data_IF_112079300975
#
_entry.id   IF_112079300975
#
_cell.length_a   1.000
_cell.length_b   1.000
_cell.length_c   1.000
_cell.angle_alpha   90.00
_cell.angle_beta   90.00
_cell.angle_gamma   90.00
#
_symmetry.space_group_name_H-M   'P 1'
#
loop_
_entity.id
_entity.type
_entity.pdbx_description
1 polymer ?
#
# COMPACT_ATOMS: atom_id res chain seq x y z
N UNK A 1 -35.63 -0.36 -50.64
CA UNK A 1 -35.67 0.74 -51.55
C UNK A 1 -37.59 1.00 -51.28
N UNK A 2 -38.01 2.28 -52.11
CA UNK A 2 -37.55 3.24 -50.93
C UNK A 2 -38.78 4.54 -51.16
N UNK A 3 -39.06 5.09 -50.37
CA UNK A 3 -39.44 6.58 -50.00
C UNK A 3 -39.19 7.11 -48.50
N UNK A 4 -38.04 8.06 -48.20
CA UNK A 4 -38.18 9.69 -48.91
C UNK A 4 -38.83 10.93 -48.80
N UNK A 5 -38.27 12.19 -48.49
CA UNK A 5 -38.14 13.15 -48.08
C UNK A 5 -39.59 13.81 -46.84
N UNK A 6 -39.63 14.93 -46.44
CA UNK A 6 -39.27 16.24 -46.35
C UNK A 6 -38.54 16.61 -45.01
N UNK A 7 -37.08 17.62 -44.88
CA UNK A 7 -37.15 18.97 -45.18
C UNK A 7 -37.80 19.53 -44.62
N UNK A 8 -37.68 20.75 -43.36
CA UNK A 8 -37.27 21.58 -43.67
C UNK A 8 -37.85 22.82 -42.36
N UNK A 9 -37.28 24.51 -42.81
CA UNK A 9 -36.07 24.83 -41.94
C UNK A 9 -36.48 26.25 -40.84
N UNK A 10 -35.62 27.10 -40.43
CA UNK A 10 -35.89 27.82 -39.29
C UNK A 10 -36.40 28.20 -38.18
N UNK A 11 -36.15 28.64 -37.46
CA UNK A 11 -35.51 30.10 -37.04
C UNK A 11 -34.62 30.06 -35.37
N UNK A 12 -33.29 30.65 -35.27
CA UNK A 12 -32.57 31.58 -35.78
C UNK A 12 -32.62 33.08 -34.82
N UNK A 13 -31.33 33.38 -34.59
CA UNK A 13 -30.93 34.73 -34.13
C UNK A 13 -31.93 35.11 -32.18
N UNK A 14 -31.26 36.30 -31.40
CA UNK A 14 -29.91 36.97 -31.48
C UNK A 14 -29.22 36.73 -30.06
N UNK A 15 -28.48 37.19 -29.02
CA UNK A 15 -27.54 38.53 -29.05
C UNK A 15 -26.55 38.38 -28.68
N UNK A 16 -26.32 39.47 -28.00
CA UNK A 16 -24.60 39.93 -27.21
C UNK A 16 -24.61 40.31 -25.86
N UNK A 17 -23.70 40.50 -25.16
CA UNK A 17 -22.79 41.45 -24.56
C UNK A 17 -21.40 40.64 -23.97
N UNK A 18 -20.60 41.30 -24.15
CA UNK A 18 -19.09 41.53 -23.81
C UNK A 18 -18.27 42.69 -23.47
N UNK A 19 -17.89 43.52 -22.45
CA UNK A 19 -16.81 44.04 -22.58
C UNK A 19 -15.28 44.04 -22.30
N UNK A 20 -14.34 44.47 -22.35
CA UNK A 20 -13.21 44.01 -21.75
C UNK A 20 -12.04 45.16 -21.51
N UNK A 21 -10.95 45.45 -21.22
CA UNK A 21 -10.56 46.16 -20.16
C UNK A 21 -10.95 47.07 -18.64
N UNK A 22 -10.30 47.29 -18.04
CA UNK A 22 -9.46 47.84 -16.78
C UNK A 22 -7.84 47.72 -16.68
N UNK A 23 -7.08 48.78 -16.67
CA UNK A 23 -5.88 48.89 -15.71
C UNK A 23 -5.10 49.75 -15.15
N UNK A 24 -4.96 49.62 -14.05
CA UNK A 24 -4.42 50.36 -13.01
C UNK A 24 -3.36 50.18 -11.93
N UNK A 25 -2.21 50.92 -12.22
CA UNK A 25 -0.49 50.78 -11.85
C UNK A 25 -0.62 51.67 -10.83
N UNK A 26 -0.33 51.19 -9.23
CA UNK A 26 -0.20 51.91 -8.18
C UNK A 26 1.08 52.12 -7.80
N UNK A 27 2.38 52.37 -7.88
CA UNK A 27 3.47 52.42 -6.63
C UNK A 27 3.39 53.14 -5.66
N UNK A 28 3.51 52.72 -4.52
CA UNK A 28 3.06 53.14 -3.04
C UNK A 28 4.03 52.05 -2.12
N UNK A 29 4.84 53.14 -1.34
CA UNK A 29 5.80 53.09 -0.11
C UNK A 29 5.01 52.66 0.50
N UNK A 30 5.47 51.71 1.43
CA UNK A 30 4.96 51.32 2.84
C UNK A 30 6.15 50.59 4.15
N UNK A 31 6.90 51.71 4.28
CA UNK A 31 7.46 52.21 5.51
C UNK A 31 7.47 50.59 6.09
N UNK A 32 8.86 50.21 7.14
CA UNK A 32 9.31 49.25 7.57
C UNK A 32 8.62 49.66 9.12
N UNK A 33 8.05 48.37 9.83
CA UNK A 33 8.44 48.06 10.88
C UNK A 33 8.30 46.46 11.34
N UNK A 34 9.39 46.53 12.10
CA UNK A 34 9.58 45.16 12.75
C UNK A 34 8.56 44.75 13.57
N UNK A 35 8.79 43.08 13.65
CA UNK A 35 7.87 42.08 14.51
C UNK A 35 8.44 41.04 14.55
N UNK A 36 9.59 40.80 15.54
CA UNK A 36 9.71 39.86 15.78
C UNK A 36 8.87 38.65 16.15
N UNK A 37 8.63 37.10 15.74
CA UNK A 37 7.83 36.52 16.54
C UNK A 37 8.60 35.08 16.37
N UNK A 38 8.78 33.97 16.80
CA UNK A 38 9.36 32.71 17.50
C UNK A 38 9.13 32.19 16.00
N UNK A 39 10.83 31.52 15.39
CA UNK A 39 10.79 30.68 14.64
C UNK A 39 10.43 29.68 14.72
N UNK A 40 8.80 29.00 14.70
CA UNK A 40 8.04 27.69 15.00
C UNK A 40 8.51 26.84 14.12
N UNK A 41 9.43 25.93 14.29
CA UNK A 41 9.68 24.45 14.02
C UNK A 41 8.65 24.20 12.56
N UNK A 42 9.34 23.99 11.87
CA UNK A 42 8.75 23.44 10.27
C UNK A 42 9.06 22.05 10.50
N UNK A 43 7.80 21.35 10.86
CA UNK A 43 8.02 19.68 10.98
C UNK A 43 8.02 19.31 9.42
N UNK A 44 8.42 18.74 8.67
CA UNK A 44 9.45 18.57 7.46
C UNK A 44 8.52 16.79 7.76
N UNK A 45 7.35 16.59 6.80
CA UNK A 45 7.21 15.21 6.74
C UNK A 45 8.30 14.39 6.33
N UNK A 46 8.78 13.35 7.69
CA UNK A 46 9.70 12.24 7.30
C UNK A 46 9.41 11.19 6.13
N UNK A 47 10.25 11.25 4.74
CA UNK A 47 10.24 10.48 4.12
C UNK A 47 10.59 9.29 4.09
N UNK A 48 10.15 8.31 4.21
CA UNK A 48 10.67 7.10 4.57
C UNK A 48 11.57 6.20 3.37
N UNK A 49 13.13 6.80 2.80
CA UNK A 49 13.61 5.93 2.56
C UNK A 49 15.05 5.56 2.57
N UNK A 50 15.98 5.09 2.49
CA UNK A 50 17.62 4.57 2.57
C UNK A 50 17.35 4.19 4.08
N UNK A 51 18.53 3.66 4.04
CA UNK A 51 19.25 3.11 5.72
C UNK A 51 20.74 3.40 5.29
N UNK A 52 21.35 4.10 5.91
CA UNK A 52 22.61 4.28 6.29
C UNK A 52 23.17 3.01 7.52
N UNK A 53 23.88 2.06 7.08
CA UNK A 53 24.42 0.86 7.95
C UNK A 53 25.52 1.63 8.45
N UNK A 54 26.30 1.87 9.61
CA UNK A 54 27.22 2.17 10.25
C UNK A 54 26.63 1.91 11.86
N UNK A 55 25.67 2.23 12.50
CA UNK A 55 25.06 2.37 13.89
C UNK A 55 24.06 1.38 14.46
N UNK A 56 23.39 1.37 15.36
CA UNK A 56 22.93 0.41 16.05
C UNK A 56 21.25 1.42 15.53
N UNK A 57 20.18 0.22 15.43
CA UNK A 57 18.80 1.11 15.63
C UNK A 57 18.28 1.99 16.38
N UNK A 58 17.36 3.04 16.22
CA UNK A 58 17.36 3.97 17.16
C UNK A 58 15.85 3.18 17.91
N UNK A 59 15.63 3.78 19.00
CA UNK A 59 13.99 3.01 19.46
C UNK A 59 13.26 3.37 18.76
N UNK A 60 11.90 2.53 18.59
CA UNK A 60 11.15 2.58 17.68
C UNK A 60 11.45 1.92 15.84
N UNK A 61 12.47 2.12 15.63
CA UNK A 61 13.38 1.80 14.24
C UNK A 61 13.21 0.99 13.67
N UNK A 62 12.56 -0.02 12.64
CA UNK A 62 12.38 -1.20 12.13
C UNK A 62 13.07 -1.18 11.48
N UNK A 63 14.35 -2.21 11.94
CA UNK A 63 15.33 -2.90 10.94
C UNK A 63 15.41 -4.54 10.43
N UNK A 64 16.07 -4.45 9.42
CA UNK A 64 15.90 -6.32 8.56
C UNK A 64 17.11 -6.72 9.90
N UNK A 65 16.55 -7.95 10.81
CA UNK A 65 17.60 -9.06 11.57
C UNK A 65 17.80 -9.98 11.27
N UNK A 66 17.65 -10.62 10.03
CA UNK A 66 17.97 -11.44 9.13
C UNK A 66 17.26 -11.84 7.97
N UNK A 67 17.46 -12.48 6.53
CA UNK A 67 16.61 -12.44 5.35
C UNK A 67 16.78 -14.32 5.84
N UNK A 68 15.83 -14.99 5.91
CA UNK A 68 15.20 -16.07 5.23
C UNK A 68 14.66 -16.74 4.17
N UNK A 69 15.46 -17.06 3.62
CA UNK A 69 15.01 -17.34 2.26
C UNK A 69 14.92 -16.22 1.42
N UNK A 70 13.61 -16.19 0.46
CA UNK A 70 12.75 -14.94 -0.26
C UNK A 70 12.27 -13.64 1.13
N UNK A 71 12.38 -14.03 2.29
CA UNK A 71 11.35 -13.41 3.11
C UNK A 71 12.67 -12.26 4.24
N UNK A 72 12.24 -11.47 4.78
CA UNK A 72 12.83 -10.30 5.71
C UNK A 72 12.24 -10.67 7.29
N UNK A 73 13.07 -11.02 8.38
CA UNK A 73 12.43 -11.12 9.33
C UNK A 73 12.98 -9.32 9.92
N UNK A 74 11.56 -8.82 9.43
CA UNK A 74 11.65 -7.07 10.06
C UNK A 74 11.36 -6.90 11.59
N UNK A 75 11.96 -6.16 12.25
CA UNK A 75 12.05 -6.12 14.15
C UNK A 75 12.34 -4.80 14.22
N UNK A 76 10.89 -4.25 15.29
CA UNK A 76 10.90 -2.79 15.87
C UNK A 76 12.16 -2.61 17.12
N UNK A 77 13.08 -1.93 16.76
CA UNK A 77 13.81 -1.93 18.14
C UNK A 77 12.95 -1.18 19.48
N UNK A 78 13.50 -2.06 20.32
CA UNK A 78 12.80 -1.21 21.82
C UNK A 78 13.74 -0.89 22.65
N UNK A 79 13.70 -1.16 24.43
CA UNK A 79 14.98 -0.78 25.38
C UNK A 79 15.27 -2.23 25.97
N UNK A 80 14.86 -3.00 25.07
CA UNK A 80 15.46 -4.47 25.33
C UNK A 80 15.54 -5.09 23.99
N UNK A 81 16.88 -4.61 23.80
CA UNK A 81 16.91 -5.91 22.20
C UNK A 81 16.73 -7.02 21.86
N UNK A 82 16.33 -8.17 22.71
CA UNK A 82 16.17 -9.26 22.92
C UNK A 82 14.49 -9.40 22.86
N UNK A 83 13.93 -8.56 23.24
CA UNK A 83 12.41 -8.49 23.25
C UNK A 83 12.08 -7.93 22.12
N UNK A 84 12.32 -7.50 20.72
CA UNK A 84 12.28 -6.76 19.80
C UNK A 84 11.20 -7.72 18.81
N UNK A 85 10.25 -7.05 18.92
CA UNK A 85 9.10 -7.22 17.90
C UNK A 85 9.40 -7.85 16.74
N UNK A 86 8.99 -8.99 15.91
CA UNK A 86 9.56 -9.60 14.55
C UNK A 86 8.24 -9.82 13.85
N UNK A 87 8.61 -9.36 12.44
CA UNK A 87 7.51 -9.66 11.64
C UNK A 87 8.11 -10.65 10.66
N UNK A 88 7.67 -11.15 9.81
CA UNK A 88 8.39 -11.92 8.63
C UNK A 88 8.05 -11.06 7.42
N UNK A 89 8.18 -10.79 6.50
CA UNK A 89 7.87 -9.67 5.47
C UNK A 89 8.57 -10.21 4.36
N UNK A 90 7.93 -10.01 3.06
CA UNK A 90 8.07 -9.79 1.73
C UNK A 90 7.68 -8.70 0.47
N UNK A 91 8.57 -8.02 -0.04
CA UNK A 91 8.11 -7.44 -0.93
C UNK A 91 7.93 -8.04 -2.47
N UNK A 92 6.67 -7.92 -2.84
CA UNK A 92 5.94 -8.46 -3.86
C UNK A 92 6.36 -7.78 -5.36
N UNK A 93 6.99 -8.22 -6.09
CA UNK A 93 7.45 -7.23 -7.61
C UNK A 93 6.94 -8.08 -8.70
N UNK A 94 6.46 -7.01 -9.41
CA UNK A 94 6.27 -7.64 -11.11
C UNK A 94 7.38 -7.81 -11.70
N UNK A 95 7.72 -7.93 -12.95
CA UNK A 95 8.82 -8.52 -13.90
C UNK A 95 9.78 -7.74 -14.16
N UNK A 96 9.03 -6.24 -14.15
CA UNK A 96 10.09 -4.75 -14.29
C UNK A 96 10.55 -4.40 -12.98
N UNK A 97 10.52 -5.16 -11.97
CA UNK A 97 10.99 -4.70 -10.81
C UNK A 97 10.55 -3.96 -10.03
N UNK A 98 8.85 -3.37 -10.84
CA UNK A 98 7.77 -2.26 -9.78
C UNK A 98 7.33 -3.25 -8.78
N UNK A 99 6.88 -2.43 -7.85
CA UNK A 99 6.45 -3.28 -6.50
C UNK A 99 4.56 -3.05 -6.84
N UNK A 100 4.14 -4.54 -6.57
CA UNK A 100 3.06 -4.68 -7.17
C UNK A 100 2.01 -4.67 -5.46
N UNK A 101 2.93 -5.98 -4.66
CA UNK A 101 2.37 -5.83 -3.28
C UNK A 101 3.32 -5.42 -2.09
N UNK A 102 3.14 -5.22 -0.72
CA UNK A 102 3.73 -5.84 0.39
C UNK A 102 2.82 -7.28 0.88
N UNK A 103 3.36 -7.92 1.73
CA UNK A 103 2.62 -8.70 2.89
C UNK A 103 3.58 -8.34 4.08
N UNK A 104 3.39 -8.63 5.54
CA UNK A 104 3.72 -8.76 6.67
C UNK A 104 2.94 -9.31 7.48
N UNK A 105 3.79 -10.30 8.48
CA UNK A 105 2.98 -10.76 8.79
C UNK A 105 3.30 -11.31 10.81
N UNK A 106 2.66 -11.41 11.86
CA UNK A 106 2.95 -11.76 12.93
C UNK A 106 2.35 -12.86 12.96
N UNK A 107 2.43 -13.69 14.23
CA UNK A 107 2.16 -14.93 14.97
C UNK A 107 1.31 -14.66 15.96
N UNK A 108 0.18 -15.48 16.10
CA UNK A 108 -0.63 -14.74 17.50
C UNK A 108 -0.90 -16.16 18.05
N UNK A 109 -1.50 -16.09 19.38
CA UNK A 109 -1.31 -16.87 20.95
C UNK A 109 -1.99 -18.00 20.53
N UNK A 110 -1.94 -18.79 21.09
CA UNK A 110 -2.25 -20.04 20.76
C UNK A 110 -3.66 -20.28 20.94
N UNK A 111 -4.51 -19.59 22.29
CA UNK A 111 -5.70 -19.20 22.56
C UNK A 111 -6.28 -17.79 21.78
N UNK A 112 -5.68 -17.91 20.25
CA UNK A 112 -6.01 -16.73 19.47
C UNK A 112 -6.94 -18.10 18.25
N UNK A 113 -8.39 -17.52 17.72
CA UNK A 113 -9.04 -18.20 16.62
C UNK A 113 -8.44 -18.43 15.40
N UNK A 114 -7.21 -17.90 15.88
CA UNK A 114 -6.21 -17.98 14.03
C UNK A 114 -4.80 -17.96 14.77
N UNK A 115 -3.86 -18.81 14.25
CA UNK A 115 -2.36 -19.05 14.59
C UNK A 115 -1.67 -18.10 14.09
N UNK A 116 -1.99 -16.94 12.75
CA UNK A 116 -1.33 -15.98 12.42
C UNK A 116 -2.64 -14.07 11.61
N UNK A 117 -1.41 -13.63 12.15
CA UNK A 117 -2.23 -11.97 11.22
C UNK A 117 -1.59 -11.77 10.58
N UNK A 118 -1.99 -11.89 9.10
CA UNK A 118 -0.87 -10.83 7.86
C UNK A 118 -1.80 -9.42 7.37
N UNK A 119 -0.72 -8.61 7.11
CA UNK A 119 -1.23 -7.63 6.52
C UNK A 119 -0.54 -7.12 5.03
N UNK A 120 -1.46 -7.26 4.13
CA UNK A 120 -0.74 -6.94 2.85
C UNK A 120 -1.32 -5.58 2.31
N UNK A 121 -0.51 -4.94 2.02
CA UNK A 121 -0.24 -3.52 1.47
C UNK A 121 -0.11 -3.57 -0.06
N UNK A 122 -1.02 -2.56 -1.20
CA UNK A 122 -1.53 -2.70 -2.74
C UNK A 122 -1.06 -1.30 -2.67
N UNK A 123 -0.82 -1.14 -3.92
CA UNK A 123 -0.82 0.26 -4.37
C UNK A 123 -2.44 1.08 -4.60
N UNK A 124 -2.11 2.39 -4.50
CA UNK A 124 -3.65 3.43 -4.94
C UNK A 124 -3.89 2.67 -5.74
N UNK A 125 -5.40 3.02 -6.25
CA UNK A 125 -5.90 2.77 -7.29
C UNK A 125 -5.95 1.57 -7.76
N UNK A 126 -5.98 0.38 -6.86
CA UNK A 126 -6.67 -0.90 -6.50
C UNK A 126 -8.70 -0.47 -6.19
N UNK A 127 -9.20 -1.69 -6.99
CA UNK A 127 -10.54 -1.99 -6.95
C UNK A 127 -10.54 -2.32 -5.63
N UNK A 128 -11.55 -1.84 -4.30
CA UNK A 128 -11.22 -2.40 -3.29
C UNK A 128 -12.40 -3.41 -3.33
N UNK A 129 -13.43 -3.17 -4.18
CA UNK A 129 -14.89 -4.43 -4.49
C UNK A 129 -14.15 -5.42 -4.74
N UNK A 130 -13.49 -5.77 -5.73
CA UNK A 130 -12.38 -6.59 -6.63
C UNK A 130 -12.00 -7.87 -5.89
N UNK A 131 -11.58 -7.04 -4.20
CA UNK A 131 -10.86 -7.91 -3.34
C UNK A 131 -9.49 -8.43 -3.96
N UNK A 132 -8.53 -8.74 -2.55
CA UNK A 132 -7.57 -9.16 -2.89
C UNK A 132 -7.64 -10.57 -3.04
N UNK A 133 -6.95 -11.18 -3.88
CA UNK A 133 -6.69 -12.83 -4.35
C UNK A 133 -5.61 -13.19 -4.35
N UNK A 134 -5.26 -14.43 -3.25
CA UNK A 134 -4.42 -14.69 -2.37
C UNK A 134 -4.54 -16.58 -3.42
N UNK A 135 -3.48 -17.17 -4.07
CA UNK A 135 -3.32 -18.58 -4.47
C UNK A 135 -2.41 -19.23 -4.15
N UNK A 136 -2.11 -20.48 -3.86
CA UNK A 136 -0.92 -21.21 -3.20
C UNK A 136 -0.62 -22.13 -4.32
N UNK A 137 0.59 -22.09 -5.15
CA UNK A 137 0.65 -23.63 -6.05
C UNK A 137 -0.31 -23.55 -6.97
N UNK A 138 -1.17 -22.26 -7.57
CA UNK A 138 -2.41 -22.64 -8.57
C UNK A 138 -3.91 -23.50 -7.65
N UNK A 139 -3.76 -23.62 -6.30
CA UNK A 139 -4.74 -23.88 -6.01
C UNK A 139 -5.71 -22.83 -5.73
N UNK A 140 -7.48 -23.46 -5.39
CA UNK A 140 -8.32 -21.96 -5.39
C UNK A 140 -7.98 -21.25 -4.79
N UNK A 141 -8.39 -20.02 -5.31
CA UNK A 141 -7.67 -18.18 -4.82
C UNK A 141 -9.18 -18.42 -3.63
N UNK A 142 -8.28 -18.05 -2.65
CA UNK A 142 -8.94 -17.04 -0.89
C UNK A 142 -9.12 -15.37 -1.48
N UNK A 143 -10.04 -15.34 -0.99
CA UNK A 143 -10.27 -13.63 -1.71
C UNK A 143 -10.53 -12.97 -0.11
N UNK A 144 -9.78 -12.05 0.06
CA UNK A 144 -9.64 -11.15 1.60
C UNK A 144 -10.10 -9.61 1.16
N UNK A 145 -10.97 -9.07 1.66
CA UNK A 145 -11.89 -7.45 1.54
C UNK A 145 -10.75 -6.64 2.35
N UNK A 146 -10.28 -5.62 1.38
CA UNK A 146 -9.40 -4.37 1.49
C UNK A 146 -10.56 -3.59 2.38
N UNK A 147 -9.67 -3.47 4.01
CA UNK A 147 -10.28 -2.67 4.75
C UNK A 147 -10.31 -1.30 5.07
N UNK A 148 -9.33 -0.44 4.33
CA UNK A 148 -9.17 1.23 4.21
C UNK A 148 -7.55 1.04 3.03
N UNK A 149 -7.99 2.21 2.86
CA UNK A 149 -6.59 2.73 1.73
C UNK A 149 -5.99 4.53 3.09
N UNK A 150 -4.83 4.59 2.55
CA UNK A 150 -3.91 5.46 3.09
C UNK A 150 -3.08 6.07 1.98
N UNK A 151 -2.24 7.42 2.32
CA UNK A 151 -1.01 7.85 1.64
C UNK A 151 -0.01 6.50 0.78
N UNK A 152 -0.12 5.19 1.38
CA UNK A 152 0.64 4.42 1.30
C UNK A 152 0.59 3.09 0.25
N UNK A 153 -1.38 3.04 0.44
CA UNK A 153 -1.96 2.15 -0.44
C UNK A 153 -2.77 1.83 0.78
N UNK A 154 -3.70 0.74 -0.24
CA UNK A 154 -4.92 -0.15 0.03
C UNK A 154 -4.73 -1.40 0.77
N UNK A 155 -4.96 -1.31 1.89
CA UNK A 155 -4.47 -2.64 3.35
C UNK A 155 -5.71 -3.88 3.10
N UNK A 156 -5.32 -4.96 2.64
CA UNK A 156 -5.66 -6.41 3.32
C UNK A 156 -5.92 -6.53 4.62
N UNK A 157 -6.28 -7.04 5.34
CA UNK A 157 -5.72 -7.74 6.86
C UNK A 157 -6.80 -8.92 6.86
N UNK A 158 -5.82 -10.19 6.95
CA UNK A 158 -5.83 -11.44 6.58
C UNK A 158 -5.79 -11.96 8.01
N UNK A 159 -6.37 -13.03 8.37
CA UNK A 159 -6.83 -13.62 8.71
C UNK A 159 -6.03 -15.31 8.58
N UNK A 160 -4.85 -15.86 9.21
CA UNK A 160 -4.35 -16.65 8.27
C UNK A 160 -5.08 -18.01 9.05
N UNK A 161 -6.03 -18.87 8.85
CA UNK A 161 -5.97 -20.21 9.37
C UNK A 161 -4.95 -21.22 9.27
N UNK A 162 -5.46 -22.37 10.31
CA UNK A 162 -4.07 -23.17 10.37
C UNK A 162 -4.05 -23.98 9.17
N UNK A 163 -4.91 -23.94 8.05
CA UNK A 163 -5.12 -24.61 6.50
C UNK A 163 -4.08 -23.62 6.05
N UNK A 164 -4.08 -22.22 6.31
CA UNK A 164 -3.28 -21.54 5.01
C UNK A 164 -2.02 -21.66 5.51
N UNK A 165 -1.43 -21.83 6.83
CA UNK A 165 -0.07 -22.02 7.21
C UNK A 165 0.55 -23.09 6.64
N UNK A 166 -0.10 -24.18 7.00
CA UNK A 166 0.26 -25.44 6.21
C UNK A 166 -0.19 -25.76 4.92
N UNK A 167 -0.70 -25.01 4.12
CA UNK A 167 -0.40 -24.64 2.62
C UNK A 167 0.69 -23.59 2.23
N UNK A 168 1.11 -22.44 2.92
CA UNK A 168 2.35 -22.19 2.66
C UNK A 168 3.67 -22.63 3.65
N UNK A 169 4.14 -23.13 4.96
CA UNK A 169 4.45 -24.01 4.57
C UNK A 169 5.21 -25.32 4.00
N UNK A 170 4.33 -25.50 2.82
CA UNK A 170 4.42 -26.85 1.91
C UNK A 170 4.76 -26.12 0.78
N UNK A 171 4.23 -25.01 0.01
CA UNK A 171 4.45 -24.66 -1.39
C UNK A 171 5.68 -24.01 -1.69
N UNK A 172 5.61 -23.79 -2.69
CA UNK A 172 6.70 -23.47 -3.57
C UNK A 172 6.22 -21.41 -3.90
N UNK A 173 5.33 -21.19 -4.20
CA UNK A 173 4.68 -20.08 -4.36
C UNK A 173 3.34 -19.68 -4.20
N UNK A 174 2.93 -18.47 -4.12
CA UNK A 174 1.40 -18.03 -4.02
C UNK A 174 1.54 -17.09 -5.15
N UNK A 175 0.61 -16.45 -5.48
CA UNK A 175 0.04 -15.99 -6.94
C UNK A 175 -0.93 -14.58 -6.15
N UNK A 176 -0.38 -13.30 -5.81
CA UNK A 176 -1.35 -12.38 -5.15
C UNK A 176 -1.58 -11.58 -6.23
N UNK A 177 -3.02 -11.36 -6.24
CA UNK A 177 -4.04 -11.03 -7.31
C UNK A 177 -4.63 -9.33 -7.17
N UNK A 178 -4.24 -8.56 -7.70
CA UNK A 178 -5.64 -7.27 -7.62
C UNK A 178 -6.38 -6.79 -9.29
N UNK A 179 -6.76 -6.40 -8.58
CA UNK A 179 -7.99 -5.76 -10.09
C UNK A 179 -7.57 -3.87 -9.83
N UNK A 180 -7.22 -3.38 -10.92
CA UNK A 180 -7.22 -1.87 -11.03
C UNK A 180 -8.42 -1.25 -11.12
N UNK A 181 -8.55 -0.34 -10.57
CA UNK A 181 -10.11 0.64 -10.63
C UNK A 181 -10.36 1.35 -11.64
N UNK A 182 -9.48 1.69 -13.12
CA UNK A 182 -9.35 1.96 -14.09
C UNK A 182 -9.65 0.93 -15.27
N UNK A 183 -9.50 -0.55 -15.07
CA UNK A 183 -9.55 -1.66 -15.58
C UNK A 183 -10.27 -2.77 -14.82
N UNK A 184 -11.35 -3.04 -14.20
CA UNK A 184 -12.31 -3.52 -13.10
C UNK A 184 -12.22 -5.10 -14.04
N UNK A 185 -11.83 -5.71 -15.17
CA UNK A 185 -12.01 -6.57 -15.85
C UNK A 185 -10.87 -7.48 -15.64
N UNK A 186 -9.81 -6.44 -15.92
CA UNK A 186 -7.87 -6.78 -15.62
C UNK A 186 -7.75 -7.35 -14.24
N UNK A 187 -6.86 -8.34 -14.32
CA UNK A 187 -5.97 -9.03 -12.58
C UNK A 187 -4.63 -8.55 -13.48
N UNK A 188 -4.03 -7.92 -12.31
CA UNK A 188 -2.51 -7.94 -12.31
C UNK A 188 -1.93 -9.25 -11.04
N UNK A 189 -1.26 -9.47 -11.64
CA UNK A 189 -0.94 -10.76 -10.44
C UNK A 189 0.81 -10.47 -10.07
N UNK A 190 1.62 -10.78 -8.69
CA UNK A 190 2.78 -10.86 -8.39
C UNK A 190 2.76 -12.29 -7.60
N UNK A 191 3.64 -12.58 -8.07
CA UNK A 191 4.52 -13.95 -7.21
C UNK A 191 4.93 -13.45 -6.02
N UNK A 192 4.62 -14.34 -4.89
CA UNK A 192 5.06 -14.52 -3.67
C UNK A 192 5.88 -15.69 -3.19
N UNK A 193 6.99 -15.63 -3.09
CA UNK A 193 7.98 -16.90 -3.05
C UNK A 193 7.41 -17.15 -1.40
N UNK A 194 7.24 -19.01 -1.30
CA UNK A 194 7.00 -19.74 -0.07
C UNK A 194 8.50 -19.94 0.93
N UNK A 195 9.66 -19.99 -0.46
CA UNK A 195 11.34 -20.21 0.17
C UNK A 195 11.69 -19.52 1.47
N UNK A 196 11.67 -20.59 2.20
CA UNK A 196 12.16 -19.92 3.70
C UNK A 196 11.08 -19.57 4.61
N UNK A 197 9.83 -19.68 4.00
CA UNK A 197 8.52 -19.07 4.80
C UNK A 197 8.26 -19.88 5.99
N UNK A 198 8.57 -21.42 6.23
CA UNK A 198 8.17 -22.20 7.07
C UNK A 198 9.25 -21.81 8.70
N UNK A 199 10.81 -20.94 8.12
CA UNK A 199 12.05 -21.06 8.93
C UNK A 199 11.55 -19.12 9.23
N UNK A 200 11.06 -18.59 8.48
CA UNK A 200 10.75 -17.35 9.19
C UNK A 200 9.59 -17.30 9.81
N UNK A 201 8.65 -17.92 9.40
CA UNK A 201 7.30 -18.20 10.28
C UNK A 201 7.33 -18.37 12.01
N UNK A 202 8.21 -19.67 11.74
CA UNK A 202 8.68 -20.23 13.07
C UNK A 202 9.78 -19.31 14.28
N UNK A 203 9.99 -18.18 13.34
CA UNK A 203 11.00 -16.65 14.10
C UNK A 203 10.06 -15.82 14.24
N UNK A 204 9.20 -15.51 13.89
CA UNK A 204 8.02 -14.01 14.22
C UNK A 204 7.60 -14.45 15.00
N UNK A 205 7.83 -12.83 15.87
CA UNK A 205 6.86 -12.86 16.81
C UNK A 205 5.46 -12.93 17.38
N UNK A 206 5.05 -13.62 18.24
CA UNK A 206 3.64 -13.95 19.00
C UNK A 206 3.34 -12.36 19.17
N UNK A 207 2.32 -11.63 18.86
CA UNK A 207 2.09 -10.48 18.98
C UNK A 207 0.58 -10.80 19.90
N UNK A 208 0.27 -10.37 20.66
CA UNK A 208 -1.20 -9.78 21.66
C UNK A 208 -1.66 -9.10 20.77
N UNK A 209 -3.49 -9.19 19.95
CA UNK A 209 -4.03 -8.15 19.80
C UNK A 209 -5.18 -7.74 20.66
#
# INVERSE_FOLDING_TARGET
MPRFLSFMPVIALLALSAPVMAQETADGDATATESETPAGETAEPATGDTVPSDGEPALGQTYVKEEVGDWELRCIRTETPADDPCQLYQLLKEGDGNALAEISLFRLPEEAKLPAGATVIVPLETLLTGQLGISVDGGQPKSYPFSFCNRQGCYARIGLTAEDIAAFKRGAEAKVMIRPFAAPDQVVTSTMSLTGFTAGYDKASVINQ
#
